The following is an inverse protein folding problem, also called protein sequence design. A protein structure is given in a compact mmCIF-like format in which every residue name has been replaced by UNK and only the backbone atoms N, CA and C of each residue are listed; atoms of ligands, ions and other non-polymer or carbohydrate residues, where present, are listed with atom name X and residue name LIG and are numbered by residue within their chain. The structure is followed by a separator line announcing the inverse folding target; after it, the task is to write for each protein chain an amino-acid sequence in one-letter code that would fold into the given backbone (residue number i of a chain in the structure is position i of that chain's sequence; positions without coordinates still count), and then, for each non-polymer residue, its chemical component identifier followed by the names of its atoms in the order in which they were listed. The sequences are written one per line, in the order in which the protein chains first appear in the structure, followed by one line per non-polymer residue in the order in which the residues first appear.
data_IF_068327845173
#
_entry.id   IF_068327845173
#
_cell.length_a   1.000
_cell.length_b   1.000
_cell.length_c   1.000
_cell.angle_alpha   90.00
_cell.angle_beta   90.00
_cell.angle_gamma   90.00
#
_symmetry.space_group_name_H-M   'P 1'
#
loop_
_entity.id
_entity.type
_entity.pdbx_description
1 polymer ?
#
# COMPACT_ATOMS: atom_id res chain seq x y z
N UNK A 1 64.69 53.74 24.39
CA UNK A 1 65.86 52.56 24.38
C UNK A 1 65.48 51.44 23.59
N UNK A 2 66.28 51.26 22.20
CA UNK A 2 66.47 49.96 21.83
C UNK A 2 65.46 49.19 20.57
N UNK A 3 65.55 50.02 19.76
CA UNK A 3 66.09 49.56 18.37
C UNK A 3 66.24 48.33 18.29
N UNK A 4 65.79 47.53 17.33
CA UNK A 4 66.34 47.65 15.37
C UNK A 4 65.27 46.78 14.96
N UNK A 5 64.46 47.26 13.41
CA UNK A 5 64.86 47.37 12.28
C UNK A 5 65.78 46.18 11.71
N UNK A 6 65.62 45.96 10.34
CA UNK A 6 64.56 45.72 9.33
C UNK A 6 65.60 45.11 8.32
N UNK A 7 64.65 45.03 6.88
CA UNK A 7 65.36 44.88 5.60
C UNK A 7 63.92 43.84 5.02
N UNK A 8 63.50 44.09 3.73
CA UNK A 8 62.88 43.52 2.38
C UNK A 8 64.49 43.43 1.40
N UNK A 9 64.49 42.97 0.22
CA UNK A 9 63.41 42.82 -0.90
C UNK A 9 62.82 41.47 -1.94
N UNK A 10 61.61 41.17 -2.92
CA UNK A 10 61.58 40.64 -3.68
C UNK A 10 62.41 41.09 -5.16
N UNK A 11 62.06 40.35 -6.49
CA UNK A 11 61.29 39.51 -7.33
C UNK A 11 61.51 39.07 -8.04
N UNK A 12 60.76 38.17 -9.66
CA UNK A 12 60.82 38.05 -10.10
C UNK A 12 61.52 36.32 -10.91
N UNK A 13 61.21 35.83 -12.15
CA UNK A 13 60.49 35.45 -13.13
C UNK A 13 60.29 34.44 -13.89
N UNK A 14 59.25 33.86 -14.58
CA UNK A 14 59.09 32.92 -15.35
C UNK A 14 60.45 32.77 -16.71
N UNK A 15 60.13 31.92 -17.91
CA UNK A 15 59.01 30.64 -18.58
C UNK A 15 59.88 29.83 -18.85
N UNK A 16 59.09 28.84 -19.48
CA UNK A 16 59.35 27.99 -21.34
C UNK A 16 60.52 27.31 -21.20
N UNK A 17 60.29 25.87 -22.20
CA UNK A 17 59.80 24.97 -22.85
C UNK A 17 60.39 24.00 -23.23
N UNK A 18 60.29 23.08 -23.85
CA UNK A 18 60.65 22.50 -24.79
C UNK A 18 61.52 20.90 -24.83
N UNK A 19 61.03 20.14 -25.10
CA UNK A 19 61.38 17.95 -25.32
C UNK A 19 62.38 18.48 -26.51
N UNK A 20 63.17 17.20 -26.98
CA UNK A 20 62.62 15.74 -27.42
C UNK A 20 63.53 14.81 -27.27
N UNK A 21 62.88 13.54 -27.68
CA UNK A 21 63.60 12.09 -28.60
C UNK A 21 63.93 11.58 -28.03
N UNK A 22 64.41 10.06 -28.11
CA UNK A 22 63.87 9.66 -29.04
C UNK A 22 64.07 7.61 -29.04
N UNK A 23 63.01 7.27 -29.70
CA UNK A 23 63.11 5.95 -30.04
C UNK A 23 63.60 4.32 -29.60
N UNK A 24 62.96 3.09 -29.78
CA UNK A 24 63.14 2.21 -30.73
C UNK A 24 61.84 1.30 -30.49
N UNK A 25 61.38 1.23 -32.20
CA UNK A 25 60.39 0.32 -32.27
C UNK A 25 60.71 -0.99 -32.96
N UNK A 26 59.70 -1.95 -33.46
CA UNK A 26 58.98 -2.11 -34.10
C UNK A 26 57.76 -3.22 -33.46
N UNK A 27 56.57 -3.18 -34.74
CA UNK A 27 55.80 -4.04 -35.27
C UNK A 27 55.53 -4.86 -36.27
N UNK A 28 54.67 -5.78 -36.29
CA UNK A 28 54.11 -5.71 -37.73
C UNK A 28 52.30 -6.44 -37.62
N UNK A 29 51.47 -5.90 -38.05
CA UNK A 29 50.62 -6.04 -38.48
C UNK A 29 49.97 -8.08 -38.86
N UNK A 30 48.98 -8.32 -39.08
CA UNK A 30 48.27 -8.73 -39.64
C UNK A 30 46.71 -9.05 -39.42
N UNK A 31 46.03 -8.46 -40.63
CA UNK A 31 44.45 -8.75 -40.68
C UNK A 31 43.65 -9.75 -40.90
N UNK A 32 42.30 -9.38 -39.73
CA UNK A 32 41.20 -10.16 -40.39
C UNK A 32 40.00 -9.84 -39.88
N UNK A 33 39.59 -9.11 -40.74
CA UNK A 33 37.67 -9.31 -40.95
C UNK A 33 36.69 -10.70 -40.10
N UNK A 34 35.71 -10.35 -39.57
CA UNK A 34 34.28 -10.31 -39.30
C UNK A 34 34.02 -11.66 -38.71
N UNK A 35 33.45 -11.86 -36.89
CA UNK A 35 32.12 -12.26 -36.60
C UNK A 35 31.77 -11.86 -35.48
N UNK A 36 30.46 -11.13 -35.71
CA UNK A 36 29.34 -11.03 -34.19
C UNK A 36 29.28 -12.77 -33.60
N UNK A 37 29.20 -12.29 -32.78
CA UNK A 37 29.14 -13.25 -31.76
C UNK A 37 28.71 -13.06 -30.29
N UNK A 38 27.28 -12.84 -29.81
CA UNK A 38 27.21 -12.33 -28.76
C UNK A 38 27.12 -13.44 -27.84
N UNK A 39 27.91 -12.64 -26.79
CA UNK A 39 27.61 -14.15 -25.16
C UNK A 39 26.55 -14.15 -24.25
N UNK A 40 25.75 -14.72 -24.72
CA UNK A 40 24.96 -15.75 -24.40
C UNK A 40 23.84 -14.77 -22.88
N UNK A 41 22.71 -14.57 -24.01
CA UNK A 41 21.59 -14.48 -22.10
C UNK A 41 21.22 -15.87 -21.73
N UNK A 42 21.48 -15.40 -20.43
CA UNK A 42 20.99 -17.11 -19.51
C UNK A 42 19.97 -16.53 -19.26
N UNK A 43 19.10 -18.44 -18.95
CA UNK A 43 17.58 -18.05 -18.78
C UNK A 43 16.83 -18.05 -17.73
N UNK A 44 15.91 -16.42 -18.28
CA UNK A 44 14.93 -15.68 -17.22
C UNK A 44 14.49 -17.16 -16.37
N UNK A 45 14.85 -17.12 -15.00
CA UNK A 45 14.30 -17.48 -13.82
C UNK A 45 13.25 -17.00 -13.87
N UNK A 46 11.62 -17.55 -14.10
CA UNK A 46 10.56 -17.24 -13.54
C UNK A 46 10.53 -17.30 -12.40
N UNK A 47 11.05 -16.29 -11.42
CA UNK A 47 11.01 -16.31 -9.65
C UNK A 47 9.05 -16.79 -9.57
N UNK A 48 8.95 -17.49 -9.53
CA UNK A 48 7.43 -17.80 -8.68
C UNK A 48 7.21 -17.18 -7.75
N UNK A 49 5.91 -16.62 -8.16
CA UNK A 49 4.65 -15.86 -7.20
C UNK A 49 4.90 -16.15 -5.91
N UNK A 50 5.70 -16.21 -4.41
CA UNK A 50 5.44 -16.90 -3.26
C UNK A 50 4.13 -16.00 -3.31
N UNK A 51 3.04 -17.35 -3.14
CA UNK A 51 1.84 -17.23 -2.80
C UNK A 51 1.92 -17.59 -1.09
N UNK A 52 1.76 -17.26 -0.45
CA UNK A 52 1.65 -17.63 1.35
C UNK A 52 0.42 -18.08 1.29
N UNK A 53 -0.21 -19.19 1.37
CA UNK A 53 -1.51 -19.67 1.86
C UNK A 53 -1.21 -20.58 2.94
N UNK A 54 -2.20 -20.00 3.97
CA UNK A 54 -2.04 -20.90 5.32
C UNK A 54 -3.77 -21.19 5.27
N UNK A 55 -4.11 -22.73 4.83
CA UNK A 55 -5.99 -23.32 4.57
C UNK A 55 -6.56 -23.28 6.27
N UNK A 56 -6.67 -21.97 6.82
CA UNK A 56 -7.59 -22.50 7.97
C UNK A 56 -8.96 -22.65 7.40
N UNK A 57 -9.95 -23.22 7.59
CA UNK A 57 -11.25 -23.16 7.00
C UNK A 57 -12.14 -21.94 7.24
N UNK A 58 -12.13 -21.09 5.77
CA UNK A 58 -12.67 -20.11 6.14
C UNK A 58 -14.01 -20.33 5.59
N UNK A 59 -15.04 -20.63 6.45
CA UNK A 59 -16.87 -20.92 6.96
C UNK A 59 -16.82 -20.31 8.29
N UNK A 60 -16.41 -19.35 8.57
CA UNK A 60 -17.54 -18.32 9.42
C UNK A 60 -17.33 -16.96 9.24
N UNK A 61 -18.34 -16.07 9.64
CA UNK A 61 -18.28 -14.08 9.88
C UNK A 61 -18.94 -13.55 8.27
N UNK A 62 -19.77 -14.11 7.54
CA UNK A 62 -20.44 -12.96 7.52
C UNK A 62 -21.20 -12.64 8.63
N UNK A 63 -21.18 -11.27 9.61
CA UNK A 63 -21.76 -11.00 10.66
C UNK A 63 -23.24 -11.04 10.00
N UNK A 64 -24.51 -11.41 10.76
CA UNK A 64 -25.93 -10.67 10.48
C UNK A 64 -26.11 -9.51 9.95
N UNK A 65 -26.61 -8.92 9.34
CA UNK A 65 -27.38 -7.67 8.51
C UNK A 65 -27.14 -6.62 9.61
N UNK A 66 -27.49 -7.08 10.89
CA UNK A 66 -28.13 -6.25 12.01
C UNK A 66 -26.58 -5.92 12.72
N UNK A 67 -25.27 -7.38 13.01
CA UNK A 67 -24.61 -6.94 13.19
C UNK A 67 -23.66 -5.43 12.66
N UNK A 68 -23.77 -5.65 11.15
CA UNK A 68 -23.11 -4.73 10.38
C UNK A 68 -24.25 -3.25 10.75
N UNK A 69 -24.94 -3.27 10.83
CA UNK A 69 -25.78 -2.34 10.32
C UNK A 69 -25.78 -1.40 11.48
N UNK A 70 -25.25 -1.99 13.07
CA UNK A 70 -25.16 -1.45 14.17
C UNK A 70 -23.62 -1.07 14.84
N UNK A 71 -22.58 -1.94 13.70
CA UNK A 71 -21.46 -1.12 13.19
C UNK A 71 -21.92 0.39 12.30
N UNK A 72 -22.18 0.07 11.27
CA UNK A 72 -22.39 1.37 10.50
C UNK A 72 -23.51 2.51 11.16
N UNK A 73 -23.84 2.01 11.68
CA UNK A 73 -24.83 3.55 12.74
C UNK A 73 -23.86 3.80 13.68
N UNK A 74 -22.77 3.37 14.56
CA UNK A 74 -21.94 3.62 15.43
C UNK A 74 -20.88 4.47 14.81
N UNK A 75 -20.25 4.29 13.64
CA UNK A 75 -19.58 5.07 12.60
C UNK A 75 -20.46 6.64 12.68
N UNK A 76 -21.33 6.30 12.68
CA UNK A 76 -22.49 7.44 11.85
C UNK A 76 -22.68 7.32 10.49
N UNK A 77 -22.35 6.28 9.99
CA UNK A 77 -22.16 6.28 8.12
C UNK A 77 -24.18 5.45 8.15
N UNK A 78 -24.85 5.99 7.21
CA UNK A 78 -26.17 5.65 7.54
C UNK A 78 -25.75 4.06 6.60
N UNK A 79 -26.30 3.24 6.91
CA UNK A 79 -26.38 1.64 6.38
C UNK A 79 -26.76 1.81 4.80
N UNK A 80 -28.26 2.80 4.76
CA UNK A 80 -28.42 2.38 2.99
C UNK A 80 -27.36 3.35 1.85
N UNK A 81 -26.37 3.86 2.34
CA UNK A 81 -25.52 4.17 1.66
C UNK A 81 -24.72 3.01 1.37
N UNK A 82 -24.72 2.00 1.96
CA UNK A 82 -23.90 0.82 1.58
C UNK A 82 -24.60 -0.57 1.26
N UNK A 83 -25.87 -0.63 1.18
CA UNK A 83 -26.87 -1.17 0.88
C UNK A 83 -27.38 -1.78 -0.70
N UNK A 84 -26.48 -2.58 -1.69
CA UNK A 84 -27.11 -2.18 -2.88
C UNK A 84 -29.03 -1.65 -3.06
N UNK A 85 -29.06 -0.75 -4.13
CA UNK A 85 -30.54 -0.31 -4.13
C UNK A 85 -31.24 -1.68 -4.95
N UNK A 86 -32.19 -2.24 -3.40
CA UNK A 86 -32.81 -3.33 -4.02
C UNK A 86 -34.03 -2.82 -5.73
N UNK A 87 -33.65 -3.30 -6.46
CA UNK A 87 -34.54 -3.10 -7.39
C UNK A 87 -35.75 -1.92 -7.25
N UNK A 88 -36.06 -1.32 -7.81
CA UNK A 88 -37.15 -0.10 -7.43
C UNK A 88 -37.84 -0.21 -8.95
N UNK A 89 -37.63 -1.92 -9.42
CA UNK A 89 -38.76 -2.32 -10.78
C UNK A 89 -39.72 -3.01 -10.04
N UNK A 90 -39.37 -3.34 -9.04
CA UNK A 90 -41.14 -4.75 -8.82
C UNK A 90 -41.90 -4.00 -8.28
N UNK A 91 -42.12 -2.68 -8.01
CA UNK A 91 -43.12 -2.28 -7.09
C UNK A 91 -44.19 -1.55 -7.92
N UNK A 92 -44.10 -1.48 -9.25
CA UNK A 92 -45.27 -1.14 -10.13
C UNK A 92 -46.06 -2.12 -10.76
N UNK A 93 -46.48 -3.40 -10.17
CA UNK A 93 -46.85 -4.62 -10.57
C UNK A 93 -47.99 -4.98 -9.49
N UNK A 94 -48.53 -4.38 -8.49
CA UNK A 94 -49.43 -4.71 -7.61
C UNK A 94 -50.47 -3.53 -7.60
N UNK A 95 -51.32 -3.25 -8.80
CA UNK A 95 -52.78 -2.74 -8.38
C UNK A 95 -53.47 -3.72 -9.69
N UNK A 96 -54.34 -4.67 -8.84
CA UNK A 96 -55.44 -5.50 -9.64
C UNK A 96 -55.24 -7.16 -9.36
N UNK A 97 -56.38 -7.51 -8.54
CA UNK A 97 -57.04 -8.81 -8.76
C UNK A 97 -57.03 -9.14 -7.25
N UNK A 98 -58.84 -8.91 -6.86
CA UNK A 98 -59.41 -9.65 -5.95
C UNK A 98 -59.51 -10.83 -5.88
N UNK A 99 -59.61 -11.82 -5.11
CA UNK A 99 -60.49 -13.19 -4.88
C UNK A 99 -60.15 -14.33 -4.35
N UNK A 100 -60.47 -15.17 -3.82
CA UNK A 100 -60.24 -16.56 -3.58
C UNK A 100 -59.13 -17.16 -2.68
N UNK A 101 -59.95 -17.89 -1.96
CA UNK A 101 -58.94 -18.54 -0.82
C UNK A 101 -58.18 -20.31 -0.68
N UNK A 102 -57.50 -20.56 -0.70
CA UNK A 102 -57.63 -21.78 0.25
C UNK A 102 -55.94 -22.17 0.76
N UNK A 103 -55.85 -22.61 1.51
CA UNK A 103 -54.45 -22.98 2.15
C UNK A 103 -53.67 -24.09 1.25
N UNK A 104 -52.54 -23.30 1.22
CA UNK A 104 -51.21 -24.10 0.38
C UNK A 104 -50.48 -23.67 1.06
N UNK A 105 -49.18 -24.69 1.77
CA UNK A 105 -48.04 -24.82 2.78
C UNK A 105 -47.07 -24.03 2.21
N UNK A 106 -46.45 -22.84 2.88
CA UNK A 106 -44.91 -22.45 2.82
C UNK A 106 -44.34 -23.16 2.48
N UNK A 107 -44.06 -23.39 1.20
CA UNK A 107 -42.66 -23.68 0.64
C UNK A 107 -41.74 -22.39 0.55
N UNK A 108 -40.36 -22.96 1.11
CA UNK A 108 -39.40 -21.73 1.57
C UNK A 108 -38.91 -21.42 0.02
N UNK A 109 -39.44 -19.72 -0.12
CA UNK A 109 -38.60 -20.09 -2.13
C UNK A 109 -37.15 -20.44 -1.82
N UNK A 110 -36.77 -21.25 -2.64
CA UNK A 110 -35.10 -21.64 -2.87
C UNK A 110 -34.61 -20.90 -2.50
N UNK A 111 -33.43 -20.38 -1.54
CA UNK A 111 -32.39 -19.46 -1.70
C UNK A 111 -31.68 -19.33 -2.64
N UNK A 112 -32.17 -18.13 -3.39
CA UNK A 112 -31.42 -17.79 -4.80
C UNK A 112 -30.11 -17.66 -4.28
N UNK A 113 -29.57 -18.27 -5.14
CA UNK A 113 -28.06 -18.14 -5.01
C UNK A 113 -27.31 -16.86 -5.67
N UNK A 114 -26.48 -16.16 -4.69
CA UNK A 114 -25.87 -14.66 -5.44
C UNK A 114 -25.39 -15.08 -6.41
N UNK A 115 -25.94 -13.46 -7.18
CA UNK A 115 -25.42 -13.80 -8.56
C UNK A 115 -23.92 -13.92 -8.84
N UNK A 116 -23.27 -14.47 -9.79
CA UNK A 116 -21.73 -14.13 -9.64
C UNK A 116 -20.92 -13.38 -9.74
N UNK A 117 -19.62 -13.16 -8.99
CA UNK A 117 -19.04 -11.85 -8.68
C UNK A 117 -18.28 -11.37 -9.89
N UNK A 118 -18.77 -10.30 -10.10
CA UNK A 118 -17.87 -10.10 -11.16
C UNK A 118 -17.03 -8.61 -10.93
N UNK A 119 -16.37 -7.85 -12.40
CA UNK A 119 -15.31 -7.28 -11.90
C UNK A 119 -15.79 -5.75 -12.94
N UNK A 120 -15.46 -4.37 -12.33
CA UNK A 120 -15.11 -3.19 -13.39
C UNK A 120 -13.99 -2.79 -13.32
N UNK A 121 -13.56 -1.94 -14.15
CA UNK A 121 -12.41 -1.13 -14.28
C UNK A 121 -12.36 0.87 -14.34
N UNK A 122 -13.63 0.73 -13.09
CA UNK A 122 -13.15 2.35 -12.09
C UNK A 122 -11.97 2.94 -11.86
N UNK A 123 -11.09 2.52 -11.18
CA UNK A 123 -10.08 2.91 -10.68
C UNK A 123 -8.65 2.85 -11.70
N UNK A 124 -7.98 3.66 -11.46
CA UNK A 124 -6.72 3.85 -11.98
C UNK A 124 -5.46 4.28 -10.66
N UNK A 125 -4.35 4.28 -11.44
CA UNK A 125 -3.16 4.31 -10.86
C UNK A 125 -2.61 5.95 -11.21
N UNK A 126 -2.30 6.83 -10.33
CA UNK A 126 -2.18 8.28 -10.10
C UNK A 126 -0.68 8.74 -10.91
N UNK A 127 -0.20 8.19 -9.80
CA UNK A 127 1.37 8.69 -10.13
C UNK A 127 2.07 7.60 -10.85
N UNK A 128 3.76 8.17 -10.56
CA UNK A 128 4.78 6.95 -10.76
C UNK A 128 4.84 6.25 -12.01
N UNK A 129 5.57 4.96 -11.96
CA UNK A 129 5.72 4.61 -13.52
C UNK A 129 4.43 4.08 -14.06
N UNK A 130 3.27 3.30 -13.09
CA UNK A 130 2.59 2.45 -13.83
C UNK A 130 1.12 3.53 -14.07
N UNK A 131 1.16 4.72 -14.20
CA UNK A 131 0.34 6.39 -14.07
C UNK A 131 -0.55 6.03 -15.57
N UNK A 132 -1.90 6.30 -14.70
CA UNK A 132 -2.88 6.30 -15.80
C UNK A 132 -3.07 4.47 -16.13
N UNK A 133 -2.62 3.56 -15.82
CA UNK A 133 -3.27 2.02 -15.67
C UNK A 133 -4.34 2.30 -15.22
N UNK A 134 -5.53 1.57 -15.70
CA UNK A 134 -6.43 1.12 -15.06
C UNK A 134 -6.40 0.03 -14.80
N UNK A 135 -7.17 0.08 -13.11
CA UNK A 135 -7.42 -1.54 -12.46
C UNK A 135 -8.54 -2.30 -12.53
N UNK A 136 -8.95 -3.07 -12.00
CA UNK A 136 -9.88 -4.17 -11.96
C UNK A 136 -10.18 -3.68 -10.91
N UNK A 137 -11.57 -3.74 -10.15
CA UNK A 137 -12.11 -3.98 -8.84
C UNK A 137 -13.34 -4.41 -9.12
N UNK A 138 -13.82 -5.09 -7.94
CA UNK A 138 -15.51 -6.24 -7.72
C UNK A 138 -16.27 -4.98 -8.03
N UNK A 139 -17.15 -5.65 -9.06
CA UNK A 139 -18.45 -5.05 -8.80
C UNK A 139 -19.64 -5.17 -7.49
N UNK A 140 -20.37 -4.56 -6.90
CA UNK A 140 -21.00 -4.69 -5.99
C UNK A 140 -20.82 -5.22 -4.95
N UNK A 141 -19.62 -5.06 -4.44
CA UNK A 141 -19.04 -5.06 -2.88
C UNK A 141 -19.35 -4.06 -2.26
N UNK A 142 -20.40 -4.01 -0.85
CA UNK A 142 -20.51 -3.03 -0.61
C UNK A 142 -19.26 -2.48 0.72
N UNK A 143 -18.39 -2.06 0.01
CA UNK A 143 -17.11 -1.44 0.25
C UNK A 143 -16.07 -0.60 -0.97
N UNK A 144 -16.45 0.74 -0.51
CA UNK A 144 -15.81 1.53 -1.36
C UNK A 144 -14.09 1.34 -1.13
N UNK A 145 -13.86 1.50 -2.26
CA UNK A 145 -12.29 1.45 -2.76
C UNK A 145 -11.74 2.73 -2.08
N UNK A 146 -10.71 3.36 -1.51
CA UNK A 146 -9.84 4.27 -1.29
C UNK A 146 -9.93 5.24 -2.24
N UNK A 147 -10.45 6.40 -2.84
CA UNK A 147 -10.98 7.40 -3.37
C UNK A 147 -9.56 7.77 -3.88
N UNK A 148 -10.02 7.54 -4.99
CA UNK A 148 -8.62 8.88 -5.95
C UNK A 148 -8.06 9.85 -5.45
N UNK A 149 -8.84 10.82 -4.54
CA UNK A 149 -8.42 12.12 -3.90
C UNK A 149 -7.74 12.18 -3.07
N UNK A 150 -8.07 10.56 -1.89
CA UNK A 150 -7.81 10.82 -0.61
C UNK A 150 -6.25 9.80 -0.85
N UNK A 151 -6.47 9.08 -1.80
CA UNK A 151 -5.07 8.51 -2.19
C UNK A 151 -3.84 9.35 -2.61
N UNK A 152 -3.99 10.03 -3.65
CA UNK A 152 -2.96 11.62 -4.49
C UNK A 152 -2.46 12.10 -2.95
N UNK A 153 -3.74 12.51 -2.05
CA UNK A 153 -3.09 13.21 -1.00
C UNK A 153 -2.59 12.56 0.30
N UNK A 154 -2.77 10.99 -0.06
CA UNK A 154 -1.47 10.37 1.10
C UNK A 154 -0.17 10.01 0.81
N UNK A 155 -0.25 9.80 -0.28
CA UNK A 155 0.99 9.79 -1.17
C UNK A 155 1.79 11.23 -1.35
N UNK A 156 1.67 12.51 -1.09
CA UNK A 156 2.11 13.26 -1.33
C UNK A 156 2.65 14.11 -0.05
N UNK A 157 1.61 13.71 0.85
CA UNK A 157 1.75 13.44 2.35
C UNK A 157 3.04 12.85 3.08
N UNK A 158 3.25 11.51 1.96
CA UNK A 158 4.36 10.50 2.77
C UNK A 158 5.53 11.14 1.78
N UNK A 159 5.52 11.58 0.42
CA UNK A 159 6.57 12.24 -0.38
C UNK A 159 7.45 13.35 0.35
N UNK A 160 6.44 14.47 0.95
CA UNK A 160 6.82 15.33 1.79
C UNK A 160 7.42 15.25 3.36
N UNK A 161 6.62 14.43 3.57
CA UNK A 161 7.16 13.91 5.23
C UNK A 161 8.16 13.30 5.34
N UNK A 162 8.90 11.98 4.20
CA UNK A 162 9.74 11.45 4.00
C UNK A 162 10.85 12.34 3.02
N UNK A 163 10.68 13.53 3.17
CA UNK A 163 12.34 14.50 2.71
C UNK A 163 12.59 14.30 0.60
N UNK A 164 11.50 13.73 0.93
CA UNK A 164 11.79 13.62 -1.34
C UNK A 164 10.43 13.63 -1.66
N UNK A 165 10.25 14.89 -2.00
CA UNK A 165 8.91 15.48 -2.78
C UNK A 165 9.04 15.08 -4.38
N UNK A 166 9.64 13.87 -4.90
CA UNK A 166 9.51 13.65 -6.18
C UNK A 166 9.44 12.68 -6.21
N UNK A 167 9.73 11.52 -5.65
CA UNK A 167 9.29 10.04 -5.17
C UNK A 167 9.21 9.44 -3.49
N UNK A 168 8.16 8.33 -3.51
CA UNK A 168 8.04 7.86 -2.41
C UNK A 168 9.57 7.25 -1.95
N UNK A 169 10.32 7.08 -0.49
CA UNK A 169 11.45 6.49 -0.47
C UNK A 169 11.90 5.06 -0.87
N UNK A 170 12.58 4.39 -1.23
CA UNK A 170 12.48 3.04 -1.79
C UNK A 170 12.39 2.23 -0.64
N UNK A 171 11.76 1.20 -0.23
CA UNK A 171 11.44 0.75 1.13
C UNK A 171 10.59 -0.42 0.76
N UNK A 172 9.78 -1.39 2.14
CA UNK A 172 8.93 -2.45 1.99
C UNK A 172 7.83 -1.62 2.46
N UNK A 173 6.97 -2.06 1.85
CA UNK A 173 5.23 -1.55 2.00
C UNK A 173 3.96 -2.75 2.42
N UNK A 174 3.64 -2.97 3.17
CA UNK A 174 2.76 -4.07 3.94
C UNK A 174 1.56 -3.21 3.86
N UNK A 175 0.57 -3.49 2.49
CA UNK A 175 -1.07 -3.19 2.19
C UNK A 175 -2.19 -3.97 3.26
N UNK A 176 -1.92 -3.51 4.65
CA UNK A 176 -3.18 -4.42 4.93
C UNK A 176 -4.63 -3.99 4.75
N UNK A 177 -5.43 -5.43 4.28
CA UNK A 177 -6.72 -5.26 3.24
C UNK A 177 -6.71 -4.75 1.95
N UNK A 178 -5.76 -5.25 1.42
CA UNK A 178 -5.23 -4.61 0.04
C UNK A 178 -6.52 -4.63 -0.98
N UNK A 179 -7.24 -5.46 -1.03
CA UNK A 179 -8.58 -5.39 -2.00
C UNK A 179 -7.85 -5.91 -3.57
N UNK A 180 -8.20 -4.22 -3.85
CA UNK A 180 -8.12 -4.36 -5.38
C UNK A 180 -5.98 -4.32 -5.77
N UNK A 181 -5.64 -4.26 -4.79
CA UNK A 181 -4.07 -3.83 -4.39
C UNK A 181 -3.46 -2.15 -4.68
N UNK A 182 -4.93 -1.26 -5.05
CA UNK A 182 -4.97 0.32 -5.62
C UNK A 182 -3.39 1.06 -4.94
N UNK A 183 -3.56 0.77 -3.71
CA UNK A 183 -2.98 1.69 -2.27
C UNK A 183 -0.94 0.98 -2.80
N UNK A 184 -1.17 -0.28 -2.42
CA UNK A 184 0.08 -1.32 -2.85
C UNK A 184 1.15 -0.70 -3.89
N UNK A 185 0.05 -0.91 -5.39
CA UNK A 185 0.62 -0.23 -6.69
C UNK A 185 0.29 0.80 -6.77
N UNK A 186 0.01 1.85 -6.16
CA UNK A 186 0.65 3.07 -6.33
C UNK A 186 1.82 3.13 -5.55
N UNK A 187 2.08 2.53 -4.11
CA UNK A 187 3.55 3.06 -3.64
C UNK A 187 4.25 2.12 -4.57
N UNK A 188 4.62 1.19 -4.99
CA UNK A 188 5.24 0.58 -5.89
C UNK A 188 5.35 1.47 -7.35
N UNK A 189 4.72 2.03 -8.04
CA UNK A 189 4.55 2.79 -9.51
C UNK A 189 5.58 4.17 -8.59
N UNK A 190 5.19 4.55 -7.52
CA UNK A 190 5.54 5.48 -6.57
C UNK A 190 7.61 5.63 -6.22
N UNK A 191 7.59 4.39 -6.20
CA UNK A 191 9.22 4.39 -6.15
C UNK A 191 9.61 3.19 -5.19
N UNK A 192 7.94 3.11 -4.16
CA UNK A 192 8.55 1.84 -3.28
C UNK A 192 9.43 0.45 -3.91
N UNK A 193 9.94 -0.50 -3.25
CA UNK A 193 11.02 -1.53 -3.94
C UNK A 193 9.92 -2.81 -3.40
N UNK A 194 9.31 -2.89 -2.84
CA UNK A 194 8.65 -4.25 -2.34
C UNK A 194 7.37 -4.11 -1.52
N UNK A 195 6.03 -4.71 -1.85
CA UNK A 195 5.01 -5.00 -1.37
C UNK A 195 4.62 -5.82 -0.99
N UNK A 196 3.90 -6.34 0.23
CA UNK A 196 3.77 -7.29 0.65
C UNK A 196 1.68 -6.84 0.78
N UNK A 197 1.24 -7.50 0.29
CA UNK A 197 -0.23 -7.52 0.09
C UNK A 197 -1.01 -8.33 1.09
N UNK A 198 -1.69 -7.85 1.98
CA UNK A 198 -2.57 -8.86 2.67
C UNK A 198 -3.96 -8.89 2.64
N UNK A 199 -4.75 -9.76 1.47
CA UNK A 199 -5.74 -10.24 1.20
C UNK A 199 -6.80 -11.81 1.71
N UNK A 200 -7.83 -11.32 2.70
CA UNK A 200 -8.60 -12.98 3.00
C UNK A 200 -9.15 -13.71 1.78
N UNK A 201 -9.60 -12.94 0.95
CA UNK A 201 -10.79 -13.45 0.10
C UNK A 201 -10.12 -13.92 -1.51
N UNK A 202 -10.16 -15.30 -1.36
CA UNK A 202 -9.57 -15.86 -2.46
C UNK A 202 -9.68 -15.57 -3.85
N UNK A 203 -10.85 -15.45 -4.13
CA UNK A 203 -11.34 -14.80 -5.04
C UNK A 203 -11.02 -13.08 -5.65
N UNK A 204 -11.06 -12.51 -4.50
CA UNK A 204 -10.61 -11.20 -4.69
C UNK A 204 -8.89 -10.93 -4.80
N UNK A 205 -7.90 -12.62 -4.57
CA UNK A 205 -7.15 -12.24 -5.31
C UNK A 205 -6.53 -13.15 -6.19
N UNK A 206 -7.54 -14.18 -6.93
CA UNK A 206 -7.64 -14.47 -8.05
C UNK A 206 -7.56 -13.37 -9.23
N UNK A 207 -9.42 -12.80 -8.58
CA UNK A 207 -9.77 -12.44 -10.02
C UNK A 207 -9.57 -10.59 -10.19
N UNK A 208 -9.05 -10.02 -8.98
CA UNK A 208 -8.47 -8.88 -9.17
C UNK A 208 -7.10 -8.22 -8.82
N UNK A 209 -6.54 -8.57 -7.69
CA UNK A 209 -5.19 -8.43 -6.96
C UNK A 209 -3.92 -8.89 -7.97
N UNK A 210 -3.94 -10.31 -8.34
CA UNK A 210 -2.86 -10.32 -8.90
C UNK A 210 -3.20 -10.05 -10.17
N UNK A 211 -4.17 -10.78 -11.43
CA UNK A 211 -4.06 -9.39 -12.29
C UNK A 211 -3.94 -8.30 -12.89
N UNK A 212 -3.94 -7.21 -11.29
CA UNK A 212 -4.15 -6.22 -11.33
C UNK A 212 -2.57 -5.92 -11.18
N UNK A 213 -1.66 -6.56 -10.13
CA UNK A 213 -0.11 -6.14 -10.08
C UNK A 213 0.71 -6.97 -11.44
N UNK A 214 0.45 -8.09 -12.10
CA UNK A 214 0.45 -8.68 -13.60
C UNK A 214 -0.18 -7.17 -14.65
N UNK A 215 -0.66 -6.51 -15.18
CA UNK A 215 -0.88 -5.67 -15.53
C UNK A 215 -0.07 -4.52 -15.48
N UNK A 216 0.15 -4.09 -14.08
CA UNK A 216 0.91 -2.96 -13.55
C UNK A 216 2.67 -3.49 -14.04
N UNK A 217 2.61 -5.17 -13.81
CA UNK A 217 4.53 -5.17 -14.44
C UNK A 217 4.30 -4.97 -13.30
N UNK A 218 4.44 -5.36 -12.02
CA UNK A 218 4.73 -5.49 -10.90
C UNK A 218 5.09 -6.68 -10.01
N UNK A 219 4.81 -7.57 -10.46
CA UNK A 219 4.98 -8.90 -9.98
C UNK A 219 5.98 -9.25 -9.57
N UNK A 220 7.52 -9.14 -9.61
CA UNK A 220 8.52 -9.27 -9.25
C UNK A 220 9.07 -8.79 -7.94
N UNK A 221 8.39 -7.68 -7.63
CA UNK A 221 8.30 -6.91 -6.89
C UNK A 221 6.85 -6.87 -5.67
N UNK A 222 6.37 -8.15 -5.81
CA UNK A 222 4.84 -8.34 -4.60
C UNK A 222 4.83 -9.36 -4.22
N UNK A 223 4.57 -9.74 -2.77
CA UNK A 223 4.15 -10.80 -1.83
C UNK A 223 3.11 -10.62 -2.11
N UNK A 224 1.95 -12.00 -2.39
CA UNK A 224 0.68 -11.95 -1.75
C UNK A 224 0.31 -12.59 -0.63
N UNK A 225 -0.23 -12.25 0.63
CA UNK A 225 -0.80 -13.28 1.53
C UNK A 225 -2.08 -13.31 1.20
N UNK A 226 -2.83 -14.78 1.25
CA UNK A 226 -4.03 -14.87 1.31
C UNK A 226 -4.55 -15.63 2.40
N UNK A 227 -4.49 -14.44 3.05
CA UNK A 227 -4.54 -15.14 4.90
C UNK A 227 -6.01 -13.37 5.49
N UNK A 228 -6.84 -13.69 6.96
CA UNK A 228 -7.12 -12.54 7.79
C UNK A 228 -5.64 -11.87 8.24
N UNK A 229 -6.20 -10.71 8.37
CA UNK A 229 -4.75 -9.60 8.50
C UNK A 229 -4.41 -9.67 9.90
N UNK A 230 -5.76 -9.99 10.93
CA UNK A 230 -5.68 -10.40 12.60
C UNK A 230 -4.75 -11.80 12.58
N UNK A 231 -5.06 -12.67 11.87
CA UNK A 231 -4.02 -14.32 11.59
C UNK A 231 -2.34 -13.26 11.20
N UNK A 232 -2.60 -12.70 10.50
CA UNK A 232 -1.34 -12.08 9.63
C UNK A 232 -0.21 -11.72 10.83
N UNK A 233 -0.57 -11.13 11.85
CA UNK A 233 -0.26 -9.67 12.49
C UNK A 233 -0.17 -10.63 13.27
N UNK A 234 -0.67 -11.82 13.98
CA UNK A 234 -0.30 -12.83 15.06
C UNK A 234 0.66 -13.76 14.62
N UNK A 235 0.58 -13.95 13.45
CA UNK A 235 2.06 -14.96 13.07
C UNK A 235 3.66 -14.04 12.61
N UNK A 236 3.25 -12.97 12.70
CA UNK A 236 4.21 -11.99 12.88
C UNK A 236 4.77 -11.90 14.21
N UNK A 237 4.11 -11.40 15.30
CA UNK A 237 4.50 -11.25 16.68
C UNK A 237 5.12 -13.00 16.91
N UNK A 238 4.66 -14.33 16.67
CA UNK A 238 5.24 -15.06 16.65
C UNK A 238 6.31 -15.91 16.10
N UNK A 239 6.37 -15.03 15.10
CA UNK A 239 7.81 -15.23 14.30
C UNK A 239 9.04 -14.27 14.94
N UNK A 240 8.80 -13.49 15.85
CA UNK A 240 9.78 -12.52 16.92
C UNK A 240 9.92 -13.12 17.79
N UNK A 241 9.52 -14.00 18.47
CA UNK A 241 9.67 -14.80 19.82
C UNK A 241 10.61 -15.83 19.33
N UNK A 242 9.82 -16.61 18.09
CA UNK A 242 11.22 -17.30 17.46
C UNK A 242 12.50 -17.25 16.76
N UNK A 243 12.61 -15.61 16.58
CA UNK A 243 14.04 -14.92 16.17
C UNK A 243 14.62 -14.76 17.25
N UNK A 244 13.96 -14.32 18.53
CA UNK A 244 14.92 -14.14 19.92
C UNK A 244 15.12 -15.41 19.79
N UNK A 245 14.58 -16.85 19.99
CA UNK A 245 15.17 -18.07 20.14
C UNK A 245 16.35 -18.44 19.01
N UNK A 246 15.52 -18.00 18.13
CA UNK A 246 16.69 -19.08 16.87
C UNK A 246 17.33 -18.42 15.83
N UNK A 247 17.26 -17.03 15.91
CA UNK A 247 17.87 -16.14 15.16
C UNK A 247 17.72 -16.10 13.46
N UNK A 248 16.85 -17.02 13.13
CA UNK A 248 15.66 -17.05 11.79
C UNK A 248 14.26 -16.54 11.88
N UNK A 249 14.30 -15.52 10.88
CA UNK A 249 13.19 -15.07 10.61
C UNK A 249 12.18 -14.41 10.04
N UNK A 250 11.35 -14.82 9.63
CA UNK A 250 10.68 -14.37 8.24
C UNK A 250 9.98 -12.96 7.94
N UNK A 251 9.92 -12.21 8.90
CA UNK A 251 9.33 -10.47 8.31
C UNK A 251 10.82 -9.75 9.25
N UNK A 252 10.94 -9.08 8.52
CA UNK A 252 11.93 -7.79 8.82
C UNK A 252 10.52 -6.56 9.31
N UNK A 253 10.54 -5.48 9.36
CA UNK A 253 9.88 -4.31 9.85
C UNK A 253 9.50 -3.41 8.50
N UNK A 254 8.45 -3.08 8.22
CA UNK A 254 8.09 -2.31 7.06
C UNK A 254 8.50 -0.95 7.23
N UNK A 255 8.56 -0.08 6.18
CA UNK A 255 8.69 1.25 5.99
C UNK A 255 7.78 2.19 5.98
N UNK A 256 6.61 1.57 5.39
CA UNK A 256 5.31 1.86 5.12
C UNK A 256 4.29 0.85 5.73
N UNK A 257 3.09 1.32 6.28
CA UNK A 257 2.09 -0.18 6.16
C UNK A 257 0.86 1.47 5.81
N UNK A 258 -0.07 0.62 4.96
CA UNK A 258 -1.84 0.97 4.73
C UNK A 258 -2.32 0.36 5.41
N UNK A 259 -3.25 0.47 5.77
CA UNK A 259 -4.90 -0.19 7.01
C UNK A 259 -5.98 0.45 6.50
N UNK A 260 -6.75 0.04 5.03
CA UNK A 260 -7.59 0.68 4.50
C UNK A 260 -8.92 -0.34 4.48
N UNK A 261 -9.06 -0.78 6.20
CA UNK A 261 -10.32 -1.66 6.27
C UNK A 261 -11.54 -1.49 5.46
N UNK A 262 -12.35 -2.96 5.74
CA UNK A 262 -14.15 -2.35 5.22
C UNK A 262 -14.67 -2.03 6.57
N UNK A 263 -15.00 -0.36 6.72
CA UNK A 263 -15.41 -0.15 7.97
C UNK A 263 -16.52 -0.84 8.99
N UNK A 264 -17.18 -1.43 8.19
CA UNK A 264 -18.48 -2.47 8.81
C UNK A 264 -17.70 -3.68 9.41
N UNK A 265 -16.02 -4.09 9.62
CA UNK A 265 -16.06 -5.18 9.65
C UNK A 265 -14.69 -5.09 10.63
N UNK A 266 -14.25 -4.00 11.32
CA UNK A 266 -12.96 -4.12 12.16
C UNK A 266 -13.57 -2.90 13.73
N UNK A 267 -12.57 -3.23 14.21
CA UNK A 267 -12.25 -2.24 15.50
C UNK A 267 -11.08 -1.90 15.29
N UNK A 268 -10.87 -0.48 14.94
CA UNK A 268 -9.50 0.29 14.93
C UNK A 268 -8.63 0.37 16.26
N UNK A 269 -9.27 0.74 17.64
CA UNK A 269 -8.70 0.47 18.64
C UNK A 269 -8.07 -0.72 18.59
N UNK A 270 -8.52 -2.03 18.74
CA UNK A 270 -7.92 -3.23 18.55
C UNK A 270 -7.10 -3.28 17.89
N UNK A 271 -6.90 -3.15 16.53
CA UNK A 271 -6.44 -3.35 15.23
C UNK A 271 -5.30 -2.38 15.13
N UNK A 272 -5.29 -0.68 15.70
CA UNK A 272 -4.28 -0.12 15.63
C UNK A 272 -3.11 -0.36 16.60
N UNK A 273 -4.04 -0.99 17.93
CA UNK A 273 -3.00 -1.69 19.40
C UNK A 273 -2.43 -2.70 18.89
N UNK A 274 -3.00 -3.47 18.11
CA UNK A 274 -2.09 -5.05 17.88
C UNK A 274 -0.84 -4.23 16.79
N UNK A 275 -1.12 -3.59 15.84
CA UNK A 275 -0.45 -2.67 15.27
C UNK A 275 0.67 -2.75 15.44
N UNK A 276 0.69 -0.95 16.82
CA UNK A 276 1.56 -0.75 17.51
C UNK A 276 2.79 -0.94 18.34
N UNK A 277 1.89 -2.57 18.80
CA UNK A 277 2.99 -3.64 19.31
C UNK A 277 3.64 -4.69 18.59
N UNK A 278 3.18 -4.13 17.25
CA UNK A 278 3.82 -5.74 15.98
C UNK A 278 5.65 -5.14 15.73
N UNK A 279 6.59 -6.25 15.77
CA UNK A 279 7.33 -6.09 14.39
C UNK A 279 7.72 -5.50 13.75
N UNK A 280 6.57 -5.41 13.21
CA UNK A 280 6.37 -5.28 11.65
C UNK A 280 6.51 -3.16 11.68
N UNK A 281 6.31 -2.71 12.64
CA UNK A 281 6.31 -1.27 12.54
C UNK A 281 7.80 -1.04 13.07
N UNK A 282 8.49 -0.75 12.45
CA UNK A 282 9.97 -0.18 13.23
C UNK A 282 10.04 1.57 13.44
N UNK A 283 11.31 1.93 14.30
CA UNK A 283 10.72 3.61 14.63
C UNK A 283 10.82 4.50 13.45
N UNK A 284 11.08 4.00 12.18
CA UNK A 284 10.81 4.47 11.01
C UNK A 284 9.81 4.75 10.42
N UNK A 285 8.76 3.88 10.31
CA UNK A 285 7.93 3.90 9.72
C UNK A 285 6.62 4.30 9.47
N UNK A 286 6.41 4.49 8.63
CA UNK A 286 4.91 5.45 7.97
C UNK A 286 3.66 4.31 8.18
N UNK A 287 2.71 4.75 9.02
CA UNK A 287 1.86 3.76 9.01
C UNK A 287 0.17 4.62 8.13
N UNK A 288 0.02 4.62 7.31
CA UNK A 288 -1.30 4.71 6.49
C UNK A 288 -2.67 4.33 7.04
N UNK A 289 -3.43 5.47 7.71
CA UNK A 289 -5.06 4.59 7.90
C UNK A 289 -6.01 5.39 7.34
N UNK A 290 -6.88 4.89 6.62
CA UNK A 290 -7.93 5.44 6.46
C UNK A 290 -9.67 5.18 7.23
N UNK A 291 -10.28 5.84 7.87
CA UNK A 291 -11.43 5.67 8.34
C UNK A 291 -12.15 6.72 8.83
N UNK A 292 -13.84 5.95 9.39
CA UNK A 292 -14.55 6.76 9.20
C UNK A 292 -14.45 8.04 10.37
N UNK A 293 -15.51 9.42 10.11
CA UNK A 293 -15.15 10.39 10.90
C UNK A 293 -15.61 10.42 12.07
N UNK A 294 -16.63 9.60 12.55
CA UNK A 294 -16.62 9.25 14.13
C UNK A 294 -16.12 8.30 14.77
N UNK A 295 -14.46 7.94 14.47
CA UNK A 295 -13.98 7.24 15.03
C UNK A 295 -12.88 8.01 15.73
N UNK A 296 -12.69 7.60 17.13
CA UNK A 296 -11.41 8.67 17.89
C UNK A 296 -10.52 7.67 17.50
N UNK A 297 -9.28 8.06 16.97
CA UNK A 297 -7.59 7.60 16.80
C UNK A 297 -6.86 8.41 17.66
N UNK A 298 -5.66 7.26 18.08
CA UNK A 298 -5.04 7.78 19.97
C UNK A 298 -4.42 8.67 18.69
N UNK A 299 -2.98 9.45 19.49
CA UNK A 299 -1.94 10.58 18.70
C UNK A 299 -0.55 9.98 18.75
N UNK A 300 -0.50 8.26 18.85
CA UNK A 300 0.83 7.28 18.81
C UNK A 300 0.14 6.27 18.54
N UNK A 301 1.04 5.25 17.63
CA UNK A 301 0.60 3.65 17.30
C UNK A 301 2.29 3.36 17.78
N UNK A 302 2.02 2.74 18.31
CA UNK A 302 3.50 2.41 19.03
C UNK A 302 4.34 3.39 19.21
N UNK A 303 5.58 3.37 18.61
CA UNK A 303 6.82 4.68 18.54
C UNK A 303 6.47 5.62 17.62
N UNK A 304 5.27 6.02 16.92
CA UNK A 304 5.35 6.69 16.08
C UNK A 304 3.99 7.72 16.37
N UNK A 305 4.16 8.90 16.23
CA UNK A 305 3.38 9.91 16.17
C UNK A 305 2.09 10.28 15.17
N UNK A 306 1.04 10.92 15.50
CA UNK A 306 0.15 11.49 14.52
C UNK A 306 0.95 12.88 14.03
N UNK A 307 1.44 12.33 12.26
CA UNK A 307 1.90 13.44 11.63
C UNK A 307 0.89 13.86 10.95
N UNK A 308 0.00 13.73 10.52
CA UNK A 308 -1.21 13.92 9.23
C UNK A 308 -2.18 13.71 9.82
N UNK A 309 -3.69 14.37 10.07
CA UNK A 309 -5.20 13.88 9.81
C UNK A 309 -6.06 14.50 9.70
N UNK A 310 -6.39 14.40 8.04
CA UNK A 310 -7.38 15.31 7.12
C UNK A 310 -8.98 14.69 7.16
N UNK A 311 -9.71 15.51 6.86
CA UNK A 311 -11.06 15.02 6.95
C UNK A 311 -11.26 15.00 5.00
N UNK A 312 -12.01 14.08 4.88
CA UNK A 312 -12.37 14.20 3.31
C UNK A 312 -13.99 13.58 3.05
N UNK A 313 -14.51 14.21 3.28
CA UNK A 313 -16.40 13.90 2.83
C UNK A 313 -17.11 13.15 4.86
N UNK A 314 -17.12 12.03 4.65
CA UNK A 314 -17.07 11.16 5.46
C UNK A 314 -15.93 10.47 6.22
N UNK A 315 -14.92 10.55 5.04
CA UNK A 315 -13.91 9.64 5.76
C UNK A 315 -12.62 10.47 6.34
N UNK A 316 -11.64 9.97 6.94
CA UNK A 316 -10.36 10.63 7.38
C UNK A 316 -9.34 10.01 6.96
N UNK A 317 -8.11 10.74 6.95
CA UNK A 317 -6.74 10.10 6.25
C UNK A 317 -6.19 10.83 7.53
N UNK A 318 -5.68 9.80 8.10
CA UNK A 318 -4.54 9.50 9.46
C UNK A 318 -3.04 8.98 8.85
N UNK A 319 -1.93 9.84 9.22
CA UNK A 319 -0.66 9.39 9.02
C UNK A 319 0.04 9.46 10.28
N UNK A 320 0.59 8.09 10.39
CA UNK A 320 1.01 8.41 12.13
C UNK A 320 3.12 7.86 11.13
N UNK A 321 3.63 8.50 12.25
CA UNK A 321 5.35 8.64 11.55
C UNK A 321 6.20 8.78 12.09
N UNK A 322 7.27 8.72 12.27
CA UNK A 322 8.60 8.69 13.48
C UNK A 322 8.31 10.51 13.52
N UNK A 323 9.10 11.00 15.12
CA UNK A 323 8.78 11.34 15.37
C UNK A 323 9.34 13.33 14.92
N UNK A 324 10.55 12.68 14.22
CA UNK A 324 11.65 13.65 13.22
C UNK A 324 10.49 14.08 11.96
N UNK A 325 9.27 13.49 11.63
CA UNK A 325 8.86 14.02 10.43
C UNK A 325 7.43 14.77 10.92
N UNK A 326 7.13 15.02 12.06
CA UNK A 326 6.11 15.44 12.57
C UNK A 326 6.34 17.05 12.42
N UNK A 327 5.37 18.08 11.09
CA UNK A 327 5.91 19.20 11.11
C UNK A 327 5.80 19.82 11.95
N UNK A 328 6.36 20.66 13.13
CA UNK A 328 6.02 21.71 13.36
C UNK A 328 4.92 22.91 13.73
N UNK A 329 3.94 22.35 14.11
CA UNK A 329 2.75 23.43 14.49
C UNK A 329 3.48 24.55 14.46
N UNK A 330 3.50 25.44 13.54
CA UNK A 330 4.33 26.95 14.05
C UNK A 330 1.78 27.17 14.36
N UNK A 331 1.58 27.17 15.49
CA UNK A 331 0.84 27.98 16.50
C UNK A 331 0.66 29.67 15.82
N UNK A 332 -0.06 29.72 14.48
CA UNK A 332 -0.33 31.14 14.72
C UNK A 332 -0.82 31.95 15.62
N UNK A 333 0.08 32.30 16.35
CA UNK A 333 -0.65 33.29 17.41
C UNK A 333 -1.62 34.04 17.08
N UNK A 334 -2.97 34.18 16.79
CA UNK A 334 -4.09 34.95 16.78
C UNK A 334 -3.67 36.07 17.83
N UNK A 335 -2.73 36.90 17.55
CA UNK A 335 -2.53 38.34 18.53
C UNK A 335 -3.99 39.56 18.08
#
# INVERSE_FOLDING_TARGET
MAASSALSPSPSLLPSLFSPRSHSHPDPCLSSLFRLSSPNASPWHRRHLAIVSSTTNAREAYGSNDTKQKILESYGLDPSDFISERSRRSRRKRRGADNAGKGEQVHQPPETSKPPRATHKLLQVLGGKARRKKLLSPKGMDVRPMMEVVRGAAFDILQVAGGCPASLRPGRWLDLYSGTGSVGIEAISRGCSEVHFVEMDPWVVSEVLQPNIEWTGFLDVSVIHTIRVESFLEQAEHSLVQQKMFRTGKYRSFDYISVTPPYTSVNYGTLMEQLGKSPLVGEDCFILVEYPLKTSMADSCGHLVKIADRRFGRTNLLIYGPAWAQKKRTKKAFA
#
